data_IF_878656483185
#
_entry.id   IF_878656483185
#
_cell.length_a   1.000
_cell.length_b   1.000
_cell.length_c   1.000
_cell.angle_alpha   90.00
_cell.angle_beta   90.00
_cell.angle_gamma   90.00
#
_symmetry.space_group_name_H-M   'P 1'
#
loop_
_entity.id
_entity.type
_entity.pdbx_description
1 polymer ?
#
# COMPACT_ATOMS: atom_id res chain seq x y z
N UNK A 1 -35.67 6.20 -17.00
CA UNK A 1 -34.47 5.89 -16.27
C UNK A 1 -33.12 6.19 -16.44
N UNK A 2 -33.04 6.04 -18.28
CA UNK A 2 -31.30 5.83 -18.80
C UNK A 2 -31.17 7.39 -18.64
N UNK A 3 -31.77 8.22 -19.27
CA UNK A 3 -31.56 9.68 -19.21
C UNK A 3 -31.09 9.79 -17.41
N UNK A 4 -32.16 9.47 -16.19
CA UNK A 4 -31.81 10.29 -14.67
C UNK A 4 -29.97 9.13 -14.51
N UNK A 5 -29.74 8.35 -14.99
CA UNK A 5 -28.37 7.30 -15.35
C UNK A 5 -27.27 8.28 -14.92
N UNK A 6 -27.87 8.68 -16.67
CA UNK A 6 -26.62 9.65 -17.16
C UNK A 6 -26.52 10.84 -16.46
N UNK A 7 -27.30 10.95 -16.12
CA UNK A 7 -27.52 12.45 -15.42
C UNK A 7 -26.65 12.59 -14.06
N UNK A 8 -27.14 11.64 -13.23
CA UNK A 8 -26.38 11.17 -11.89
C UNK A 8 -24.81 10.78 -11.97
N UNK A 9 -24.53 10.48 -13.05
CA UNK A 9 -23.02 10.13 -13.61
C UNK A 9 -22.54 11.58 -13.62
N UNK A 10 -22.98 12.48 -14.02
CA UNK A 10 -22.67 13.68 -14.59
C UNK A 10 -22.23 14.30 -13.31
N UNK A 11 -23.30 14.15 -12.06
CA UNK A 11 -22.50 14.82 -10.88
C UNK A 11 -21.45 14.59 -10.85
N UNK A 12 -20.86 13.34 -10.55
CA UNK A 12 -19.64 12.96 -9.81
C UNK A 12 -18.22 13.00 -10.95
N UNK A 13 -18.77 13.31 -12.75
CA UNK A 13 -17.74 13.84 -12.79
C UNK A 13 -17.23 15.11 -12.86
N UNK A 14 -18.48 16.25 -13.06
CA UNK A 14 -18.49 17.85 -12.14
C UNK A 14 -17.87 18.07 -11.16
N UNK A 15 -17.69 17.03 -10.41
CA UNK A 15 -17.43 17.14 -8.90
C UNK A 15 -16.26 18.00 -9.15
N UNK A 16 -14.85 18.07 -10.09
CA UNK A 16 -13.80 19.04 -10.53
C UNK A 16 -14.12 20.17 -10.20
N UNK A 17 -15.33 20.72 -10.84
CA UNK A 17 -15.58 22.28 -10.66
C UNK A 17 -16.64 22.44 -9.72
N UNK A 18 -16.12 21.92 -8.26
CA UNK A 18 -17.00 22.15 -7.06
C UNK A 18 -15.78 22.77 -6.82
N UNK A 19 -15.54 24.27 -5.88
CA UNK A 19 -15.12 24.94 -5.19
C UNK A 19 -14.53 24.39 -3.98
N UNK A 20 -13.57 24.65 -3.04
CA UNK A 20 -12.83 24.08 -2.24
C UNK A 20 -13.65 23.52 -1.10
N UNK A 21 -14.62 23.85 -0.89
CA UNK A 21 -15.35 23.92 0.63
C UNK A 21 -16.41 22.93 0.07
N UNK A 22 -17.13 22.90 -0.90
CA UNK A 22 -18.56 22.36 -1.86
C UNK A 22 -17.95 20.93 -1.91
N UNK A 23 -16.64 20.72 -2.54
CA UNK A 23 -16.23 19.40 -2.54
C UNK A 23 -15.72 18.57 -1.66
N UNK A 24 -15.21 19.35 -0.04
CA UNK A 24 -15.36 18.52 0.65
C UNK A 24 -16.61 18.39 1.37
N UNK A 25 -17.76 19.09 1.95
CA UNK A 25 -18.73 18.77 2.18
C UNK A 25 -19.32 17.68 1.17
N UNK A 26 -19.70 17.80 0.10
CA UNK A 26 -20.16 16.36 -0.90
C UNK A 26 -19.29 15.25 -1.09
N UNK A 27 -18.50 14.81 -0.56
CA UNK A 27 -17.15 14.00 -0.32
C UNK A 27 -17.66 13.14 1.01
N UNK A 28 -17.73 14.53 2.08
CA UNK A 28 -18.39 13.65 3.72
C UNK A 28 -19.68 13.34 3.62
N UNK A 29 -20.88 14.27 2.98
CA UNK A 29 -22.32 13.50 2.90
C UNK A 29 -22.27 12.06 2.07
N UNK A 30 -21.15 12.21 0.97
CA UNK A 30 -21.78 10.86 -0.24
C UNK A 30 -20.75 9.92 0.85
N UNK A 31 -19.70 9.69 1.53
CA UNK A 31 -19.47 8.80 2.77
C UNK A 31 -20.37 8.34 3.52
N UNK A 32 -21.12 9.37 3.94
CA UNK A 32 -21.94 8.86 4.86
C UNK A 32 -23.22 7.83 4.52
N UNK A 33 -23.87 8.52 3.32
CA UNK A 33 -24.62 7.79 2.35
C UNK A 33 -24.29 6.36 2.25
N UNK A 34 -22.74 6.21 1.70
CA UNK A 34 -22.37 4.81 1.53
C UNK A 34 -22.10 3.88 2.67
N UNK A 35 -21.83 4.96 3.97
CA UNK A 35 -21.92 3.99 4.98
C UNK A 35 -23.51 3.29 5.44
N UNK A 36 -24.28 4.12 5.18
CA UNK A 36 -25.78 4.11 5.28
C UNK A 36 -25.54 2.31 4.57
N UNK A 37 -25.54 2.80 3.15
CA UNK A 37 -25.61 1.65 2.26
C UNK A 37 -24.76 0.39 2.28
N UNK A 38 -24.22 0.64 3.17
CA UNK A 38 -23.35 -0.79 3.20
C UNK A 38 -23.23 -1.48 4.61
N UNK A 39 -24.15 -0.80 5.58
CA UNK A 39 -25.17 -1.44 6.78
C UNK A 39 -25.63 -2.29 6.92
N UNK A 40 -26.59 -2.31 5.75
CA UNK A 40 -27.72 -3.14 5.40
C UNK A 40 -26.90 -4.83 5.38
N UNK A 41 -27.03 -5.63 6.45
CA UNK A 41 -26.67 -7.08 6.20
C UNK A 41 -27.35 -7.74 5.34
N UNK A 42 -28.66 -7.53 4.49
CA UNK A 42 -29.07 -8.36 3.69
C UNK A 42 -28.75 -8.40 2.39
N UNK A 43 -28.36 -6.88 2.32
CA UNK A 43 -28.43 -6.20 0.86
C UNK A 43 -27.59 -5.15 0.83
N UNK A 44 -25.85 -5.24 0.86
CA UNK A 44 -25.20 -3.99 0.85
C UNK A 44 -25.32 -3.38 -0.26
N UNK A 45 -25.13 -2.53 0.02
CA UNK A 45 -24.93 -1.30 -1.44
C UNK A 45 -24.02 -0.63 -1.60
N UNK A 46 -23.21 -1.38 -3.13
CA UNK A 46 -21.49 -0.03 -3.09
C UNK A 46 -21.66 0.76 -4.48
N UNK A 47 -22.56 1.08 -4.78
CA UNK A 47 -23.00 2.19 -5.28
C UNK A 47 -22.31 3.50 -4.86
N UNK A 48 -22.73 4.11 -3.87
CA UNK A 48 -21.93 5.17 -3.25
C UNK A 48 -20.70 5.22 -3.28
N UNK A 49 -20.19 3.66 -2.63
CA UNK A 49 -19.06 3.20 -2.36
C UNK A 49 -17.99 3.72 -3.97
N UNK A 50 -18.68 2.75 -5.03
CA UNK A 50 -17.88 3.31 -6.31
C UNK A 50 -17.67 4.74 -7.02
N UNK A 51 -19.18 5.44 -6.45
CA UNK A 51 -18.85 6.96 -6.55
C UNK A 51 -17.86 7.58 -5.76
N UNK A 52 -17.75 6.74 -4.26
CA UNK A 52 -16.15 7.43 -3.76
C UNK A 52 -14.75 7.46 -5.03
N UNK A 53 -14.76 6.19 -5.34
CA UNK A 53 -13.69 5.95 -5.31
C UNK A 53 -13.35 7.00 -7.05
N UNK A 54 -14.00 6.74 -7.78
CA UNK A 54 -14.69 7.79 -8.68
C UNK A 54 -14.04 9.10 -8.84
N UNK A 55 -14.43 9.89 -7.35
CA UNK A 55 -14.14 11.12 -7.19
C UNK A 55 -12.96 11.59 -7.09
N UNK A 56 -12.79 10.71 -5.63
CA UNK A 56 -11.05 10.27 -5.54
C UNK A 56 -10.19 10.59 -6.44
N UNK A 57 -10.68 9.45 -7.47
CA UNK A 57 -9.84 10.00 -9.08
C UNK A 57 -9.78 11.03 -9.14
N UNK A 58 -10.76 11.25 -9.63
CA UNK A 58 -11.03 12.80 -10.35
C UNK A 58 -10.71 14.09 -9.81
N UNK A 59 -10.54 14.24 -8.38
CA UNK A 59 -10.12 15.66 -7.73
C UNK A 59 -8.61 15.08 -7.16
N UNK A 60 -7.84 14.28 -7.08
CA UNK A 60 -6.74 13.59 -7.38
C UNK A 60 -5.70 15.14 -7.46
N UNK A 61 -5.24 16.07 -8.46
CA UNK A 61 -5.07 16.52 -8.95
C UNK A 61 -5.25 18.29 -8.57
N UNK A 62 -6.15 18.25 -7.57
CA UNK A 62 -6.37 19.93 -7.03
C UNK A 62 -5.16 20.04 -6.08
N UNK A 63 -5.56 21.64 -5.59
CA UNK A 63 -4.17 22.24 -4.78
C UNK A 63 -4.55 21.12 -3.67
N UNK A 64 -3.30 21.00 -3.05
CA UNK A 64 -2.68 20.37 -2.18
C UNK A 64 -3.25 20.55 -0.73
N UNK A 65 -3.38 21.76 -0.47
CA UNK A 65 -4.09 21.65 0.71
C UNK A 65 -6.08 21.31 0.69
N UNK A 66 -6.69 21.24 -0.54
CA UNK A 66 -7.92 21.31 -0.59
C UNK A 66 -7.46 19.15 -0.59
N UNK A 67 -7.11 19.34 -1.49
CA UNK A 67 -6.50 17.67 -1.79
C UNK A 67 -6.40 17.01 -0.20
N UNK A 68 -5.65 17.38 0.80
CA UNK A 68 -5.48 16.70 1.86
C UNK A 68 -6.73 16.66 2.70
N UNK A 69 -7.15 17.55 2.61
CA UNK A 69 -8.94 17.95 3.49
C UNK A 69 -9.56 16.65 2.48
N UNK A 70 -9.99 16.82 1.49
CA UNK A 70 -10.76 15.51 0.48
C UNK A 70 -9.80 14.02 1.45
N UNK A 71 -8.58 13.53 1.06
CA UNK A 71 -8.08 12.59 1.32
C UNK A 71 -8.47 12.36 2.94
N UNK A 72 -8.73 13.20 4.17
CA UNK A 72 -8.06 12.92 5.49
C UNK A 72 -10.01 12.12 5.93
N UNK A 73 -10.76 12.83 4.83
CA UNK A 73 -12.51 12.14 4.89
C UNK A 73 -12.16 10.74 4.70
N UNK A 74 -11.30 10.60 3.65
CA UNK A 74 -11.50 9.52 2.35
C UNK A 74 -10.66 8.44 3.24
N UNK A 75 -9.81 8.95 3.70
CA UNK A 75 -8.57 8.25 4.30
C UNK A 75 -9.34 7.02 5.67
N UNK A 76 -10.42 7.87 6.48
CA UNK A 76 -11.02 7.69 7.44
C UNK A 76 -11.94 6.41 7.51
N UNK A 77 -12.83 7.02 6.00
CA UNK A 77 -13.93 6.29 5.21
C UNK A 77 -13.00 4.92 5.24
N UNK A 78 -12.29 4.61 4.34
CA UNK A 78 -11.52 3.58 3.36
C UNK A 78 -11.09 2.93 4.70
N UNK A 79 -10.42 2.97 5.68
CA UNK A 79 -10.08 2.63 7.23
C UNK A 79 -10.80 2.01 7.98
N UNK A 80 -12.48 2.32 7.86
CA UNK A 80 -13.22 2.01 8.62
C UNK A 80 -13.99 0.80 7.79
N UNK A 81 -14.11 1.20 6.34
CA UNK A 81 -14.69 -0.14 5.53
C UNK A 81 -14.08 -1.04 5.32
N UNK A 82 -12.62 -0.98 4.98
CA UNK A 82 -11.88 -2.11 5.16
C UNK A 82 -11.55 -2.98 6.51
N UNK A 83 -11.78 -2.30 7.30
CA UNK A 83 -12.09 -3.17 9.07
C UNK A 83 -13.97 -3.81 8.79
N UNK A 84 -14.50 -4.11 7.39
CA UNK A 84 -15.81 -4.52 7.77
C UNK A 84 -15.87 -6.08 7.96
N UNK A 85 -16.67 -6.79 8.70
CA UNK A 85 -16.94 -8.11 8.81
C UNK A 85 -17.70 -8.88 8.17
N UNK A 86 -18.44 -7.86 7.24
CA UNK A 86 -18.68 -8.20 5.11
C UNK A 86 -17.31 -8.19 4.68
N UNK A 87 -16.44 -9.31 4.34
CA UNK A 87 -15.44 -9.44 3.97
C UNK A 87 -15.50 -9.08 1.97
N UNK A 88 -16.78 -9.18 1.61
CA UNK A 88 -16.08 -9.00 0.32
C UNK A 88 -16.62 -7.16 0.02
N UNK A 89 -17.05 -6.68 1.28
CA UNK A 89 -16.98 -4.80 1.58
C UNK A 89 -15.70 -4.61 1.54
N UNK A 90 -14.72 -5.10 2.37
CA UNK A 90 -13.71 -5.05 2.70
C UNK A 90 -12.25 -5.32 1.64
N UNK A 91 -13.07 -6.13 0.83
CA UNK A 91 -12.20 -6.65 -0.12
C UNK A 91 -12.49 -5.81 -1.02
N UNK A 92 -13.25 -5.08 -1.36
CA UNK A 92 -13.41 -3.93 -2.60
C UNK A 92 -12.95 -3.04 -1.95
N UNK A 93 -12.83 -2.43 -0.37
CA UNK A 93 -12.22 -1.20 -0.55
C UNK A 93 -10.55 -1.61 -0.35
N UNK A 94 -9.95 -2.18 -0.22
CA UNK A 94 -8.87 -2.19 -0.10
C UNK A 94 -8.77 -2.53 -1.39
N UNK A 95 -9.21 -3.14 -2.37
CA UNK A 95 -8.72 -3.01 -3.71
C UNK A 95 -8.87 -1.81 -4.00
N UNK A 96 -9.83 -1.02 -4.09
CA UNK A 96 -10.34 0.19 -4.16
C UNK A 96 -9.18 1.68 -4.00
N UNK A 97 -8.75 1.26 -2.92
CA UNK A 97 -7.47 1.72 -2.44
C UNK A 97 -5.92 2.00 -3.03
N UNK A 98 -6.54 0.05 -2.79
CA UNK A 98 -5.26 0.13 -4.00
C UNK A 98 -4.74 0.74 -5.68
N UNK A 99 -5.80 1.01 -6.15
CA UNK A 99 -6.18 1.59 -7.43
C UNK A 99 -5.85 2.93 -7.40
N UNK A 100 -6.72 3.74 -6.47
CA UNK A 100 -6.15 5.07 -6.05
C UNK A 100 -4.60 5.03 -5.89
N UNK A 101 -3.85 4.33 -4.72
CA UNK A 101 -3.09 4.76 -4.87
C UNK A 101 -1.90 4.23 -5.86
N UNK A 102 -1.82 3.52 -6.63
CA UNK A 102 -1.09 3.02 -8.12
C UNK A 102 -1.40 4.06 -8.72
N UNK A 103 -2.31 4.61 -9.18
CA UNK A 103 -2.25 6.10 -9.64
C UNK A 103 -1.86 7.21 -8.84
N UNK A 104 -2.20 7.58 -8.06
CA UNK A 104 -1.54 8.26 -6.98
C UNK A 104 0.02 8.35 -7.20
N UNK A 105 0.68 7.09 -7.29
CA UNK A 105 2.51 6.66 -7.06
C UNK A 105 2.69 7.19 -8.60
N UNK A 106 1.90 7.01 -9.82
CA UNK A 106 2.61 8.16 -11.03
C UNK A 106 2.79 9.17 -10.20
N UNK A 107 2.84 9.94 -9.74
CA UNK A 107 2.89 11.56 -9.39
C UNK A 107 4.07 11.46 -9.02
N UNK A 108 5.18 12.61 -9.08
CA UNK A 108 6.41 12.53 -8.24
C UNK A 108 5.76 13.90 -6.97
N UNK A 109 6.35 12.86 -6.14
CA UNK A 109 6.05 13.49 -4.66
C UNK A 109 7.31 14.94 -4.53
N UNK A 110 6.54 16.04 -4.31
CA UNK A 110 7.66 17.07 -4.05
C UNK A 110 8.62 17.15 -2.72
N UNK A 111 9.30 17.44 -2.95
CA UNK A 111 10.80 17.53 -1.70
C UNK A 111 9.95 18.19 -0.76
N UNK A 112 9.51 18.04 0.36
CA UNK A 112 8.74 18.23 1.75
C UNK A 112 7.27 18.14 1.71
N UNK A 113 7.00 17.67 0.69
CA UNK A 113 5.42 16.97 0.63
C UNK A 113 5.06 15.81 1.14
N UNK A 114 5.30 15.41 2.41
CA UNK A 114 5.46 13.58 2.67
C UNK A 114 4.13 13.68 2.53
N UNK A 115 3.03 13.15 1.55
CA UNK A 115 1.96 13.07 1.32
C UNK A 115 1.79 11.84 0.94
N UNK A 116 2.66 10.63 -0.05
CA UNK A 116 2.46 9.31 -0.06
C UNK A 116 2.44 8.66 1.46
N UNK A 117 3.25 8.95 2.30
CA UNK A 117 3.15 8.54 3.33
C UNK A 117 1.35 8.65 4.17
N UNK A 118 0.95 9.39 3.85
CA UNK A 118 -0.50 9.90 4.83
C UNK A 118 -1.66 9.04 3.81
N UNK A 119 -1.22 8.96 2.36
CA UNK A 119 -1.92 8.39 1.12
C UNK A 119 -2.39 6.66 1.79
N UNK A 120 -1.09 5.88 2.24
CA UNK A 120 -0.88 4.97 2.50
C UNK A 120 -1.08 4.55 4.24
N UNK A 121 -1.84 4.72 4.60
CA UNK A 121 -1.90 5.15 6.09
C UNK A 121 -3.46 4.34 6.27
N UNK A 122 -4.11 4.26 5.36
CA UNK A 122 -5.53 2.95 5.98
C UNK A 122 -4.92 1.58 5.70
N UNK A 123 -3.91 1.51 4.55
CA UNK A 123 -3.54 0.40 4.58
C UNK A 123 -2.91 -0.47 6.17
N UNK A 124 -1.98 0.84 6.63
CA UNK A 124 -1.67 0.11 7.93
C UNK A 124 -2.69 0.26 8.94
N UNK A 125 -3.69 0.68 9.25
CA UNK A 125 -4.81 0.52 10.24
C UNK A 125 -5.23 -0.69 9.93
N UNK A 126 -5.46 -0.90 9.01
CA UNK A 126 -6.52 -2.09 8.20
C UNK A 126 -5.28 -3.17 8.36
N UNK A 127 -4.26 -3.12 8.46
CA UNK A 127 -3.12 -4.37 8.79
C UNK A 127 -3.27 -4.74 10.25
N UNK A 128 -3.04 -3.67 10.47
CA UNK A 128 -3.54 -3.40 12.25
C UNK A 128 -4.71 -4.28 12.72
N UNK A 129 -5.90 -3.79 12.55
CA UNK A 129 -6.87 -4.10 13.10
C UNK A 129 -7.91 -5.32 12.40
N UNK A 130 -7.51 -5.49 11.17
CA UNK A 130 -8.51 -6.60 11.19
C UNK A 130 -8.47 -8.01 11.47
N UNK A 131 -9.10 -8.06 11.78
CA UNK A 131 -9.26 -10.23 12.34
C UNK A 131 -9.40 -11.05 10.57
N UNK A 132 -9.69 -10.50 10.00
CA UNK A 132 -9.84 -11.44 8.74
C UNK A 132 -8.12 -11.39 8.25
N UNK A 133 -7.70 -12.76 8.32
CA UNK A 133 -6.28 -12.99 7.57
C UNK A 133 -6.52 -13.07 5.81
N UNK A 134 -7.67 -13.01 5.56
CA UNK A 134 -7.66 -12.89 4.26
C UNK A 134 -7.39 -11.71 3.91
N UNK A 135 -8.02 -10.44 4.74
CA UNK A 135 -7.83 -8.94 4.24
C UNK A 135 -6.06 -8.63 4.62
N UNK A 136 -5.75 -9.23 6.15
CA UNK A 136 -4.26 -8.62 5.95
C UNK A 136 -3.57 -9.33 4.43
N UNK A 137 -3.65 -10.00 3.84
CA UNK A 137 -2.95 -11.31 2.84
C UNK A 137 -3.08 -10.68 1.87
N UNK A 138 -4.26 -9.28 1.66
CA UNK A 138 -4.45 -8.73 0.24
C UNK A 138 -4.33 -7.93 0.50
N UNK A 139 -4.17 -6.85 1.79
CA UNK A 139 -2.86 -5.76 1.66
C UNK A 139 -1.79 -6.27 1.76
N UNK A 140 -1.05 -6.80 1.83
CA UNK A 140 0.80 -7.48 1.54
C UNK A 140 0.53 -7.39 0.32
N UNK A 141 -0.02 -8.30 -0.31
CA UNK A 141 -0.45 -8.30 -1.87
C UNK A 141 -0.50 -7.00 -2.50
N UNK A 142 -1.55 -6.08 -2.24
CA UNK A 142 -1.70 -4.70 -2.54
C UNK A 142 -0.12 -3.85 -2.23
N UNK A 143 0.27 -3.86 -1.60
CA UNK A 143 1.50 -3.16 -1.31
C UNK A 143 2.86 -3.48 -1.86
N UNK A 144 3.02 -4.92 -2.35
CA UNK A 144 4.10 -5.54 -3.04
C UNK A 144 3.70 -5.26 -4.53
N UNK A 145 2.40 -5.23 -4.82
CA UNK A 145 2.34 -4.91 -6.15
C UNK A 145 2.21 -3.45 -6.15
N UNK A 146 2.33 -2.32 -5.81
CA UNK A 146 2.33 -1.39 -5.79
C UNK A 146 4.38 -1.03 -5.96
N UNK A 147 5.02 -1.18 -4.88
CA UNK A 147 6.69 -1.53 -5.09
C UNK A 147 6.89 -1.66 -6.40
N UNK A 148 6.82 -3.20 -6.34
CA UNK A 148 7.39 -3.66 -8.08
C UNK A 148 7.24 -2.91 -8.75
N UNK A 149 5.78 -2.49 -8.94
CA UNK A 149 5.31 -1.72 -10.03
C UNK A 149 5.71 -0.06 -10.02
N UNK A 150 6.17 0.27 -8.95
CA UNK A 150 6.55 2.48 -8.63
C UNK A 150 7.41 2.42 -8.05
N UNK A 151 8.63 1.20 -7.58
CA UNK A 151 9.86 1.26 -6.71
C UNK A 151 10.32 3.16 -6.84
N UNK A 152 10.57 3.36 -8.24
CA UNK A 152 11.33 4.89 -8.40
C UNK A 152 10.47 6.00 -7.97
N UNK A 153 9.15 5.41 -7.70
CA UNK A 153 8.22 7.02 -8.01
C UNK A 153 8.15 7.05 -6.35
N UNK A 154 8.19 6.12 -5.26
CA UNK A 154 7.74 5.63 -4.26
C UNK A 154 9.00 6.72 -3.51
N UNK A 155 8.56 7.40 -2.55
CA UNK A 155 9.66 8.15 -1.57
C UNK A 155 9.16 8.15 -0.28
N UNK A 156 8.04 9.04 0.55
CA UNK A 156 7.79 9.09 1.83
C UNK A 156 7.05 7.70 1.81
N UNK A 157 6.39 7.19 0.95
CA UNK A 157 5.53 5.99 1.06
C UNK A 157 6.36 5.20 1.63
N UNK A 158 7.70 4.90 1.51
CA UNK A 158 8.41 3.69 2.23
C UNK A 158 7.97 3.36 3.58
N UNK A 159 8.38 4.33 4.24
CA UNK A 159 7.63 4.28 5.64
C UNK A 159 6.55 3.44 6.18
N UNK A 160 5.29 3.34 5.28
CA UNK A 160 3.78 2.97 5.49
C UNK A 160 3.92 1.78 4.91
N UNK A 161 4.57 1.43 3.93
CA UNK A 161 4.86 0.30 3.46
C UNK A 161 5.89 -0.26 4.31
N UNK A 162 6.81 -0.50 4.70
CA UNK A 162 7.29 -1.09 5.48
C UNK A 162 6.70 -1.09 7.07
N UNK A 163 6.04 -0.01 7.72
CA UNK A 163 5.17 -0.50 8.39
C UNK A 163 3.73 -1.75 8.17
N UNK A 164 3.37 -1.63 6.98
CA UNK A 164 2.64 -2.83 6.75
C UNK A 164 3.27 -4.35 6.92
N UNK A 165 4.73 -4.16 5.94
CA UNK A 165 5.53 -5.76 5.87
C UNK A 165 6.05 -5.69 7.69
N UNK A 166 6.33 -5.11 8.48
CA UNK A 166 6.61 -5.06 9.95
C UNK A 166 5.66 -5.86 10.86
N UNK A 167 4.34 -4.84 10.42
CA UNK A 167 3.00 -5.47 11.34
C UNK A 167 2.95 -6.92 10.76
N UNK A 168 3.31 -7.33 9.30
CA UNK A 168 2.52 -8.82 9.26
C UNK A 168 3.61 -9.49 9.24
N UNK A 169 5.47 -9.32 10.02
CA UNK A 169 6.20 -10.14 10.61
C UNK A 169 6.07 -10.32 11.69
N UNK A 170 5.10 -9.90 12.79
CA UNK A 170 4.85 -10.21 13.71
C UNK A 170 3.38 -10.59 14.00
N UNK A 171 2.21 -11.08 12.50
CA UNK A 171 1.66 -11.64 12.79
C UNK A 171 0.89 -12.89 13.32
N UNK A 172 0.50 -13.71 14.19
CA UNK A 172 0.29 -15.03 14.87
C UNK A 172 0.07 -16.06 13.66
N UNK A 173 -0.35 -15.65 12.35
CA UNK A 173 -0.80 -16.63 11.29
C UNK A 173 0.58 -16.54 10.43
N UNK A 174 1.34 -18.11 10.08
CA UNK A 174 2.52 -18.43 10.21
C UNK A 174 2.55 -17.76 8.37
N UNK A 175 1.32 -18.18 7.84
CA UNK A 175 1.29 -18.13 6.33
C UNK A 175 1.17 -16.34 5.80
N UNK A 176 0.92 -15.08 7.10
CA UNK A 176 1.29 -13.96 6.55
C UNK A 176 2.44 -13.87 6.96
N UNK A 177 3.00 -13.82 7.90
CA UNK A 177 4.57 -13.70 8.03
C UNK A 177 5.63 -14.62 7.20
N UNK A 178 5.03 -15.69 6.49
CA UNK A 178 6.35 -15.77 5.14
C UNK A 178 5.83 -14.81 4.22
N UNK A 179 4.43 -14.87 4.02
CA UNK A 179 4.56 -13.99 2.95
C UNK A 179 4.88 -12.39 2.63
N UNK A 180 5.02 -11.74 4.04
CA UNK A 180 6.12 -10.53 3.96
C UNK A 180 7.33 -10.96 3.50
N UNK A 181 8.03 -11.76 4.79
CA UNK A 181 9.61 -12.37 4.57
C UNK A 181 9.95 -12.86 2.67
N UNK A 182 8.45 -13.29 1.95
CA UNK A 182 8.93 -13.73 0.48
C UNK A 182 8.54 -12.24 -0.43
N UNK A 183 7.96 -11.36 -0.17
CA UNK A 183 7.97 -10.17 -0.63
C UNK A 183 8.99 -8.95 -0.43
N UNK A 184 9.73 -9.25 1.02
CA UNK A 184 10.59 -8.39 1.21
C UNK A 184 11.89 -8.84 0.53
N UNK A 185 12.19 -10.11 0.28
CA UNK A 185 13.02 -10.44 -0.57
C UNK A 185 13.50 -10.06 -1.85
N UNK A 186 11.81 -10.28 -2.49
CA UNK A 186 11.58 -10.28 -3.68
C UNK A 186 11.86 -8.63 -4.53
N UNK A 187 11.41 -7.53 -3.08
CA UNK A 187 11.48 -6.58 -3.84
C UNK A 187 13.51 -6.01 -3.59
N UNK A 188 14.13 -6.83 -2.54
CA UNK A 188 15.80 -6.45 -2.34
C UNK A 188 16.39 -6.88 -4.10
N UNK A 189 15.98 -8.33 -4.70
CA UNK A 189 16.25 -8.81 -5.57
C UNK A 189 16.34 -7.96 -6.36
N UNK A 190 14.97 -7.60 -6.73
CA UNK A 190 14.36 -5.92 -7.78
C UNK A 190 15.72 -4.76 -7.52
N UNK A 191 15.53 -4.30 -6.54
CA UNK A 191 16.36 -3.26 -6.33
C UNK A 191 17.87 -3.39 -6.58
N UNK A 192 18.47 -4.78 -6.31
CA UNK A 192 20.21 -4.87 -7.09
C UNK A 192 20.22 -5.32 -8.11
N UNK A 193 19.18 -5.51 -8.64
CA UNK A 193 19.25 -5.90 -10.21
C UNK A 193 19.34 -4.10 -11.22
N UNK A 194 18.01 -3.40 -10.52
CA UNK A 194 18.35 -2.12 -10.80
C UNK A 194 19.56 -1.36 -10.57
N UNK A 195 20.31 -1.64 -9.71
CA UNK A 195 21.62 -1.05 -9.32
C UNK A 195 22.47 -1.94 -10.39
N UNK A 196 22.39 -2.99 -10.53
CA UNK A 196 23.77 -3.80 -11.05
C UNK A 196 23.79 -3.49 -12.98
N UNK A 197 22.82 -3.29 -13.76
CA UNK A 197 22.43 -2.66 -14.90
C UNK A 197 23.49 -1.66 -15.48
N UNK A 198 23.91 -0.82 -14.61
CA UNK A 198 25.20 0.44 -14.35
C UNK A 198 26.10 -0.18 -14.30
N UNK A 199 26.43 -1.27 -14.27
CA UNK A 199 28.28 -1.84 -13.84
C UNK A 199 28.74 -2.56 -14.65
N UNK A 200 28.90 -2.45 -16.27
CA UNK A 200 29.46 -3.19 -16.82
C UNK A 200 30.34 -2.24 -18.15
N UNK A 201 31.19 -1.87 -17.75
CA UNK A 201 32.43 -1.52 -18.23
C UNK A 201 33.57 -1.59 -17.02
N UNK A 202 34.85 -2.05 -16.82
CA UNK A 202 35.50 -2.58 -17.95
C UNK A 202 36.27 -3.91 -17.38
N UNK A 203 36.67 -4.82 -18.14
CA UNK A 203 37.11 -6.24 -17.88
C UNK A 203 38.87 -5.90 -17.90
N UNK A 204 39.27 -6.13 -16.97
CA UNK A 204 40.77 -6.21 -16.46
C UNK A 204 41.29 -8.02 -16.45
N UNK A 205 41.56 -8.46 -16.85
CA UNK A 205 42.05 -9.53 -16.82
C UNK A 205 42.71 -9.48 -16.14
N UNK A 206 42.99 -10.95 -14.83
CA UNK A 206 44.00 -11.73 -14.67
C UNK A 206 43.81 -13.09 -14.14
N UNK A 207 44.75 -13.69 -14.90
CA UNK A 207 44.88 -15.53 -14.34
C UNK A 207 45.29 -15.67 -13.55
N UNK A 208 44.94 -17.32 -13.89
CA UNK A 208 44.81 -17.93 -12.11
C UNK A 208 45.71 -18.70 -11.46
N UNK A 209 45.75 -19.12 -10.20
CA UNK A 209 46.74 -20.34 -9.87
C UNK A 209 46.11 -20.90 -8.35
N UNK A 210 45.66 -22.08 -8.74
CA UNK A 210 45.28 -22.71 -8.05
C UNK A 210 45.63 -23.50 -6.12
N UNK A 211 44.95 -24.44 -6.01
CA UNK A 211 44.09 -25.03 -4.39
C UNK A 211 45.19 -25.24 -3.26
N UNK A 212 44.52 -25.29 -2.30
CA UNK A 212 44.76 -26.01 -0.89
C UNK A 212 43.61 -26.06 0.33
N UNK A 213 43.20 -27.31 0.31
CA UNK A 213 42.85 -27.98 1.56
C UNK A 213 42.43 -26.75 3.21
N UNK A 214 41.21 -27.35 3.56
CA UNK A 214 41.35 -27.73 4.97
C UNK A 214 41.38 -27.50 6.25
N UNK A 215 40.00 -27.68 6.73
CA UNK A 215 39.61 -28.27 8.32
C UNK A 215 38.44 -28.44 8.60
N UNK A 216 37.87 -28.74 9.06
CA UNK A 216 36.53 -29.27 9.82
C UNK A 216 36.72 -28.62 11.33
N UNK A 217 35.30 -27.86 11.57
CA UNK A 217 35.23 -28.28 13.33
C UNK A 217 33.70 -28.17 13.49
N UNK A 218 32.93 -29.01 14.22
CA UNK A 218 31.75 -29.56 14.88
C UNK A 218 30.42 -28.36 14.53
N UNK A 219 29.69 -29.56 14.87
CA UNK A 219 28.22 -29.20 15.24
C UNK A 219 27.55 -28.90 16.80
N UNK A 220 27.49 -27.94 16.68
CA UNK A 220 26.24 -28.24 18.10
C UNK A 220 24.82 -27.82 17.89
N UNK A 221 24.32 -28.01 18.58
CA UNK A 221 23.00 -28.43 18.56
C UNK A 221 22.04 -27.31 19.23
N UNK A 222 21.63 -26.44 18.69
CA UNK A 222 20.51 -25.64 19.25
C UNK A 222 19.96 -24.96 18.51
N UNK A 223 19.07 -25.26 18.46
CA UNK A 223 17.37 -24.10 17.72
C UNK A 223 16.32 -24.65 18.84
N UNK A 224 15.64 -23.39 19.01
CA UNK A 224 14.90 -22.75 17.84
C UNK A 224 15.14 -20.97 17.83
N UNK A 225 16.05 -20.32 17.09
CA UNK A 225 15.91 -18.87 17.03
C UNK A 225 15.37 -18.32 15.90
N UNK A 226 14.54 -18.90 15.11
CA UNK A 226 14.14 -18.85 13.67
C UNK A 226 13.40 -17.36 13.68
N UNK A 227 12.63 -17.10 14.69
CA UNK A 227 12.23 -15.63 14.48
C UNK A 227 12.39 -14.57 14.89
N UNK A 228 13.91 -14.42 15.01
CA UNK A 228 14.33 -12.88 15.43
C UNK A 228 15.07 -12.54 14.63
N UNK A 229 15.90 -12.98 13.27
CA UNK A 229 16.51 -12.87 11.85
C UNK A 229 15.40 -11.86 10.92
N UNK A 230 14.19 -12.16 10.30
CA UNK A 230 13.20 -11.54 9.54
C UNK A 230 12.94 -10.20 10.02
N UNK A 231 12.82 -9.92 11.62
CA UNK A 231 12.37 -8.67 11.85
C UNK A 231 13.57 -7.64 11.99
N UNK A 232 14.56 -8.02 12.80
CA UNK A 232 15.89 -7.39 12.24
C UNK A 232 16.37 -6.86 10.87
N UNK A 233 15.72 -7.56 9.95
CA UNK A 233 16.18 -7.52 8.57
C UNK A 233 15.24 -6.35 7.89
N UNK A 234 13.94 -6.10 8.58
CA UNK A 234 12.52 -5.63 8.27
C UNK A 234 13.20 -4.49 8.68
N UNK A 235 13.57 -4.36 10.53
CA UNK A 235 14.10 -2.89 10.74
C UNK A 235 15.18 -2.29 10.08
N UNK A 236 16.30 -3.13 9.80
CA UNK A 236 17.37 -2.26 9.25
C UNK A 236 17.22 -2.08 7.61
N UNK A 237 15.92 -2.50 6.67
CA UNK A 237 15.53 -2.25 5.38
C UNK A 237 15.18 -0.97 5.87
N UNK A 238 13.98 -0.72 6.68
CA UNK A 238 13.24 0.48 6.98
C UNK A 238 14.27 1.51 7.45
N UNK A 239 15.34 1.56 8.14
CA UNK A 239 16.61 2.55 8.55
C UNK A 239 17.46 2.69 7.11
N UNK A 240 17.37 1.57 6.65
CA UNK A 240 18.41 2.11 4.96
C UNK A 240 17.65 3.05 3.95
N UNK A 241 16.42 2.44 3.93
CA UNK A 241 15.38 3.40 2.92
C UNK A 241 14.83 4.62 3.27
N UNK A 242 14.94 4.89 4.89
CA UNK A 242 14.66 6.25 5.08
C UNK A 242 15.26 7.23 5.34
N UNK A 243 16.90 6.94 5.12
CA UNK A 243 17.59 7.92 5.00
C UNK A 243 17.92 8.73 3.70
N UNK A 244 17.39 8.23 2.32
CA UNK A 244 17.81 8.84 1.38
C UNK A 244 16.56 9.15 0.58
#
# INVERSE_FOLDING_TARGET
MLEQVGEVNRIFIRSQKLNSEAIIDFVKALCKVSMDELRSTSDPRVFSLTKIVEIAHYNMNRIRLVWSKIWQVLSDFFATIGCSENLSIAIFAMDSLRQLSMKFLEREELANYNFQNEFMKPFVIVMRKSGAVEIRELIIRCVSQMVLSRVNNIKSGWKSMFMVFTTAAYDDHKNIVLLAFEIIEKIFCASKLAEGDLGKETSEKVSPSSPQKGKEIKVDNGEPTEKLDGVTRILFLHHQVCRN
#
